data_IF_719861799059
#
_entry.id   IF_719861799059
#
_cell.length_a   1.000
_cell.length_b   1.000
_cell.length_c   1.000
_cell.angle_alpha   90.00
_cell.angle_beta   90.00
_cell.angle_gamma   90.00
#
_symmetry.space_group_name_H-M   'P 1'
#
loop_
_entity.id
_entity.type
_entity.pdbx_description
1 polymer ?
#
# COMPACT_ATOMS: atom_id res chain seq x y z
N UNK A 1 20.03 -6.85 -7.20
CA UNK A 1 21.06 -6.55 -8.74
C UNK A 1 20.51 -4.73 -9.09
N UNK A 2 19.28 -5.37 -9.50
CA UNK A 2 18.43 -4.09 -9.82
C UNK A 2 18.76 -2.78 -9.75
N UNK A 3 18.23 -3.03 -8.31
CA UNK A 3 18.27 -1.76 -7.27
C UNK A 3 19.64 -0.86 -7.21
N UNK A 4 20.45 -1.75 -6.55
CA UNK A 4 22.41 -1.38 -6.76
C UNK A 4 22.35 -0.71 -7.79
N UNK A 5 21.81 -1.43 -9.12
CA UNK A 5 22.55 -0.48 -10.39
C UNK A 5 21.61 0.97 -10.76
N UNK A 6 20.67 1.21 -9.88
CA UNK A 6 19.71 2.28 -9.91
C UNK A 6 20.40 3.55 -8.89
N UNK A 7 20.93 3.29 -8.09
CA UNK A 7 21.43 3.80 -7.12
C UNK A 7 20.50 4.08 -5.70
N UNK A 8 19.78 3.20 -5.61
CA UNK A 8 18.72 3.40 -4.55
C UNK A 8 18.52 2.59 -3.42
N UNK A 9 19.93 2.26 -3.13
CA UNK A 9 20.53 1.30 -2.41
C UNK A 9 19.61 1.93 -0.77
N UNK A 10 20.07 3.65 -0.62
CA UNK A 10 19.60 4.15 0.40
C UNK A 10 18.53 4.75 0.20
N UNK A 11 17.89 4.22 -0.27
CA UNK A 11 16.12 5.17 -0.68
C UNK A 11 14.93 3.78 -0.54
N UNK A 12 15.04 2.89 -0.55
CA UNK A 12 14.03 1.66 0.02
C UNK A 12 13.07 2.00 0.37
N UNK A 13 13.41 2.68 1.61
CA UNK A 13 12.57 3.25 3.29
C UNK A 13 11.59 4.43 2.37
N UNK A 14 12.15 5.42 1.82
CA UNK A 14 11.42 6.33 1.30
C UNK A 14 10.11 6.23 0.00
N UNK A 15 11.14 4.70 -1.05
CA UNK A 15 9.98 4.34 -1.67
C UNK A 15 8.72 3.59 -0.73
N UNK A 16 9.00 2.87 0.19
CA UNK A 16 7.87 2.58 0.57
C UNK A 16 6.81 3.41 1.36
N UNK A 17 7.61 4.46 1.84
CA UNK A 17 6.64 5.24 1.95
C UNK A 17 6.10 6.03 1.06
N UNK A 18 6.28 6.34 -0.04
CA UNK A 18 5.67 6.94 -1.31
C UNK A 18 4.81 6.31 -1.96
N UNK A 19 4.70 5.02 -2.21
CA UNK A 19 4.25 3.88 -2.04
C UNK A 19 2.73 3.57 -1.37
N UNK A 20 3.17 3.79 0.18
CA UNK A 20 1.64 3.75 0.71
C UNK A 20 0.82 5.07 0.83
N UNK A 21 1.79 6.37 0.83
CA UNK A 21 0.92 7.26 0.68
C UNK A 21 0.08 7.20 -0.83
N UNK A 22 0.76 7.33 -1.87
CA UNK A 22 0.00 6.76 -3.00
C UNK A 22 -1.10 6.15 -2.77
N UNK A 23 -0.75 4.99 -2.24
CA UNK A 23 -2.41 4.28 -2.27
C UNK A 23 -3.53 4.60 -1.02
N UNK A 24 -2.68 5.20 -0.36
CA UNK A 24 -3.63 5.86 0.76
C UNK A 24 -4.41 7.29 -0.13
N UNK A 25 -4.22 7.61 -1.14
CA UNK A 25 -4.83 8.63 -1.72
C UNK A 25 -5.47 8.29 -2.83
N UNK A 26 -4.83 7.06 -3.35
CA UNK A 26 -5.98 6.52 -4.39
C UNK A 26 -7.53 6.35 -3.37
N UNK A 27 -7.09 5.95 -2.60
CA UNK A 27 -8.12 5.36 -1.53
C UNK A 27 -9.16 6.18 -0.87
N UNK A 28 -8.93 6.72 -0.50
CA UNK A 28 -9.34 8.32 -0.27
C UNK A 28 -10.41 8.91 -1.20
N UNK A 29 -9.61 9.05 -2.31
CA UNK A 29 -10.30 9.65 -3.32
C UNK A 29 -11.49 8.54 -4.11
N UNK A 30 -11.66 7.35 -3.68
CA UNK A 30 -12.94 6.69 -3.71
C UNK A 30 -13.69 6.89 -2.47
N UNK A 31 -13.07 6.60 -1.10
CA UNK A 31 -13.86 6.90 -0.61
C UNK A 31 -14.75 8.15 -0.12
N UNK A 32 -14.26 9.49 -0.58
CA UNK A 32 -14.57 10.61 -0.35
C UNK A 32 -16.00 11.15 -1.99
N UNK A 33 -15.84 9.78 -3.05
CA UNK A 33 -17.01 9.55 -4.07
C UNK A 33 -16.32 10.90 -5.03
N UNK A 34 -14.96 11.27 -5.38
CA UNK A 34 -14.28 12.26 -5.99
C UNK A 34 -14.80 12.27 -7.29
N UNK A 35 -15.61 13.35 -7.59
CA UNK A 35 -15.74 13.31 -9.17
C UNK A 35 -15.28 13.36 -10.35
N UNK A 36 -15.52 12.75 -11.41
CA UNK A 36 -14.93 12.04 -12.38
C UNK A 36 -13.72 13.36 -13.30
N UNK A 37 -13.93 14.76 -12.20
CA UNK A 37 -13.25 15.90 -12.86
C UNK A 37 -11.85 15.95 -12.45
N UNK A 38 -11.45 14.93 -11.13
CA UNK A 38 -10.48 15.38 -10.45
C UNK A 38 -9.59 13.62 -10.96
N UNK A 39 -10.06 13.05 -11.63
CA UNK A 39 -9.32 11.78 -11.67
C UNK A 39 -8.93 11.81 -13.45
N UNK A 40 -8.11 11.41 -14.41
CA UNK A 40 -8.42 11.68 -15.16
C UNK A 40 -9.36 10.32 -15.94
N UNK A 41 -10.13 10.76 -16.81
CA UNK A 41 -10.62 9.28 -17.91
C UNK A 41 -10.03 8.81 -18.61
N UNK A 42 -9.11 7.77 -18.35
CA UNK A 42 -8.26 6.97 -19.19
C UNK A 42 -9.08 6.19 -19.83
N UNK A 43 -10.49 5.96 -19.84
CA UNK A 43 -10.89 5.56 -21.38
C UNK A 43 -12.70 5.98 -21.02
N UNK A 44 -12.82 6.67 -22.16
CA UNK A 44 -14.02 7.79 -21.82
C UNK A 44 -15.38 6.18 -22.14
N UNK A 45 -15.18 5.15 -22.49
CA UNK A 45 -15.37 4.01 -22.63
C UNK A 45 -16.51 3.21 -21.07
N UNK A 46 -15.66 3.66 -20.28
CA UNK A 46 -15.89 2.71 -19.26
C UNK A 46 -16.81 4.41 -17.73
N UNK A 47 -17.48 5.22 -18.49
CA UNK A 47 -18.07 5.73 -18.08
C UNK A 47 -17.68 6.43 -16.32
N UNK A 48 -18.74 6.51 -15.58
CA UNK A 48 -18.41 6.58 -14.18
C UNK A 48 -18.40 5.85 -13.51
N UNK A 49 -17.41 4.46 -14.13
CA UNK A 49 -16.83 3.39 -13.76
C UNK A 49 -14.78 3.63 -13.50
N UNK A 50 -14.35 4.58 -14.66
CA UNK A 50 -13.21 4.62 -14.87
C UNK A 50 -12.64 5.12 -14.16
N UNK A 51 -12.79 6.17 -13.20
CA UNK A 51 -12.09 7.20 -12.14
C UNK A 51 -11.76 5.54 -11.45
N UNK A 52 -12.57 5.18 -10.52
CA UNK A 52 -12.42 4.11 -9.64
C UNK A 52 -11.47 3.08 -10.16
N UNK A 53 -11.73 2.65 -11.70
CA UNK A 53 -10.71 1.45 -11.64
C UNK A 53 -9.29 2.23 -12.06
N UNK A 54 -9.26 3.62 -12.48
CA UNK A 54 -8.08 4.06 -12.50
C UNK A 54 -7.51 3.96 -10.70
N UNK A 55 -7.96 4.90 -9.80
CA UNK A 55 -7.37 3.94 -8.35
C UNK A 55 -7.23 2.61 -8.34
N UNK A 56 -7.88 2.14 -8.47
CA UNK A 56 -7.32 -0.06 -8.30
C UNK A 56 -5.73 0.45 -9.02
N UNK A 57 -5.79 0.49 -10.28
CA UNK A 57 -4.82 0.40 -10.73
C UNK A 57 -3.54 1.00 -10.45
N UNK A 58 -3.68 2.09 -9.58
CA UNK A 58 -2.38 2.83 -8.78
C UNK A 58 -2.24 2.18 -7.73
N UNK A 59 -3.67 1.94 -6.94
CA UNK A 59 -3.36 0.78 -6.08
C UNK A 59 -2.30 -0.47 -6.12
N UNK A 60 -2.77 -1.07 -6.91
CA UNK A 60 -2.09 -2.36 -7.30
C UNK A 60 -0.87 -2.12 -7.71
N UNK A 61 -0.74 -1.15 -8.34
CA UNK A 61 0.95 -0.59 -8.97
C UNK A 61 1.40 -0.03 -7.95
N UNK A 62 1.12 0.41 -6.54
CA UNK A 62 1.83 0.79 -5.30
C UNK A 62 2.14 -0.42 -4.60
N UNK A 63 1.05 -1.54 -4.27
CA UNK A 63 1.22 -2.43 -3.46
C UNK A 63 2.72 -3.73 -4.38
N UNK A 64 2.27 -3.58 -5.63
CA UNK A 64 3.23 -4.18 -6.24
C UNK A 64 4.81 -3.80 -6.23
N UNK A 65 5.28 -2.25 -5.97
CA UNK A 65 6.16 -2.05 -5.78
C UNK A 65 6.59 -1.65 -3.99
N UNK A 66 5.53 -2.11 -3.37
CA UNK A 66 5.80 -1.93 -2.21
C UNK A 66 6.38 -3.15 -1.59
N UNK A 67 5.91 -4.14 -2.15
CA UNK A 67 6.33 -5.42 -1.77
C UNK A 67 7.67 -5.75 -1.99
N UNK A 68 8.17 -5.29 -3.00
CA UNK A 68 9.69 -5.05 -4.10
C UNK A 68 10.54 -4.63 -2.81
N UNK A 69 10.21 -3.35 -2.22
CA UNK A 69 10.55 -2.68 -0.92
C UNK A 69 10.71 -3.49 0.36
N UNK A 70 9.71 -4.18 0.70
CA UNK A 70 9.71 -5.11 1.68
C UNK A 70 10.19 -6.17 1.82
N UNK A 71 10.31 -6.75 0.59
CA UNK A 71 11.74 -8.33 0.52
C UNK A 71 13.07 -7.37 0.86
N UNK A 72 13.07 -6.33 0.35
CA UNK A 72 14.93 -5.70 0.90
C UNK A 72 14.72 -5.12 2.28
N UNK A 73 14.07 -4.84 2.27
CA UNK A 73 13.99 -3.83 3.91
C UNK A 73 13.92 -5.48 4.74
N UNK A 74 12.94 -6.22 4.51
CA UNK A 74 13.08 -7.60 5.10
C UNK A 74 14.93 -8.47 4.88
N UNK A 75 15.30 -8.38 4.09
CA UNK A 75 16.66 -9.05 4.10
C UNK A 75 17.81 -8.45 4.95
N UNK A 76 17.67 -6.78 5.22
CA UNK A 76 18.71 -5.84 5.40
C UNK A 76 18.22 -6.10 7.36
N UNK A 77 16.91 -6.16 7.61
CA UNK A 77 16.68 -6.03 9.10
C UNK A 77 15.96 -7.09 9.88
N UNK A 78 15.83 -8.41 8.84
CA UNK A 78 15.84 -9.81 9.89
C UNK A 78 16.65 -10.86 9.55
N UNK A 79 17.24 -11.33 10.70
CA UNK A 79 18.79 -12.60 10.29
C UNK A 79 17.83 -13.52 9.37
N UNK A 80 18.40 -14.33 8.82
CA UNK A 80 17.85 -15.16 8.15
C UNK A 80 17.40 -16.41 9.25
N UNK A 81 18.18 -16.60 9.74
CA UNK A 81 17.67 -17.88 11.05
C UNK A 81 16.10 -17.92 11.85
N UNK A 82 15.86 -16.11 11.73
CA UNK A 82 14.89 -16.17 12.00
C UNK A 82 13.36 -15.66 11.35
N UNK A 83 13.66 -15.42 10.02
CA UNK A 83 13.31 -14.89 9.00
C UNK A 83 11.68 -15.44 8.88
N UNK A 84 12.06 -16.74 9.23
CA UNK A 84 11.08 -17.61 8.31
C UNK A 84 9.87 -17.70 10.09
N UNK A 85 10.22 -17.14 11.03
CA UNK A 85 9.51 -17.72 12.10
C UNK A 85 8.46 -15.79 12.33
N UNK A 86 9.37 -14.81 12.07
CA UNK A 86 8.68 -13.48 11.84
C UNK A 86 7.53 -13.25 10.93
N UNK A 87 7.87 -14.42 9.19
CA UNK A 87 6.83 -14.26 8.17
C UNK A 87 5.56 -14.93 8.59
N UNK A 88 6.05 -16.30 9.77
CA UNK A 88 4.58 -17.23 9.86
C UNK A 88 3.92 -16.14 11.30
N UNK A 89 4.59 -15.35 11.93
CA UNK A 89 3.82 -14.60 13.15
C UNK A 89 2.85 -13.55 12.13
N UNK A 90 3.78 -12.73 10.92
CA UNK A 90 2.71 -11.62 10.22
C UNK A 90 1.58 -12.11 9.88
N UNK A 91 1.53 -13.74 9.07
CA UNK A 91 0.82 -13.94 8.84
C UNK A 91 -1.00 -13.78 9.51
N UNK A 92 -0.65 -14.26 10.75
CA UNK A 92 -1.84 -14.67 11.71
C UNK A 92 -2.66 -12.70 11.48
N UNK A 93 -2.15 -11.99 12.09
CA UNK A 93 -3.08 -10.75 11.78
C UNK A 93 -3.30 -10.24 10.52
N UNK A 94 -2.10 -10.96 9.27
CA UNK A 94 -2.47 -10.81 7.78
C UNK A 94 -3.80 -11.02 7.63
N UNK A 95 -4.35 -12.34 8.08
CA UNK A 95 -5.46 -13.00 7.76
C UNK A 95 -6.65 -13.04 8.38
N UNK A 96 -6.45 -12.31 9.86
CA UNK A 96 -7.63 -12.04 10.56
C UNK A 96 -8.12 -10.32 9.42
N UNK A 97 -6.77 -9.77 9.16
CA UNK A 97 -7.30 -8.44 8.26
C UNK A 97 -8.29 -8.49 7.21
N UNK A 98 -8.09 -9.85 6.51
CA UNK A 98 -8.53 -10.40 5.56
C UNK A 98 -10.11 -10.77 5.73
N UNK A 99 -10.32 -11.89 6.48
CA UNK A 99 -11.22 -11.57 7.31
C UNK A 99 -12.66 -10.43 7.42
N UNK A 100 -11.58 -9.73 8.44
CA UNK A 100 -12.85 -8.53 8.67
C UNK A 100 -12.80 -7.98 7.53
N UNK A 101 -12.12 -7.50 6.51
CA UNK A 101 -12.00 -6.93 5.46
C UNK A 101 -13.50 -7.49 4.52
N UNK A 102 -13.49 -8.54 4.17
CA UNK A 102 -14.36 -9.34 3.62
C UNK A 102 -16.01 -8.79 4.57
N UNK A 103 -15.65 -9.39 5.87
CA UNK A 103 -16.85 -8.89 6.65
C UNK A 103 -17.77 -7.37 6.47
N UNK A 104 -16.62 -6.71 6.63
CA UNK A 104 -17.00 -5.03 6.33
C UNK A 104 -17.67 -4.52 4.89
N UNK A 105 -16.94 -5.01 3.80
CA UNK A 105 -17.38 -5.16 2.66
C UNK A 105 -18.36 -5.75 2.39
N UNK A 106 -19.36 -6.94 2.85
CA UNK A 106 -20.09 -7.32 2.70
C UNK A 106 -21.75 -6.86 4.02
N UNK A 107 -20.69 -5.42 4.94
CA UNK A 107 -21.84 -5.38 5.49
C UNK A 107 -22.23 -3.84 5.84
N UNK A 108 -20.87 -3.49 5.00
CA UNK A 108 -20.88 -1.75 4.71
C UNK A 108 -21.04 -1.25 3.79
N UNK A 109 -21.67 0.37 3.21
CA UNK A 109 -21.29 0.44 2.18
C UNK A 109 -19.89 0.63 2.02
N UNK A 110 -19.64 0.82 0.67
CA UNK A 110 -18.30 0.88 0.00
C UNK A 110 -17.71 2.54 0.37
N UNK A 111 -18.15 3.40 0.54
CA UNK A 111 -17.62 4.66 0.83
C UNK A 111 -16.82 3.66 2.59
N UNK A 112 -17.68 3.60 3.23
CA UNK A 112 -16.68 2.69 4.56
C UNK A 112 -15.41 1.66 4.51
N UNK A 113 -15.79 0.68 3.74
CA UNK A 113 -14.69 0.05 3.17
C UNK A 113 -13.17 0.70 2.67
N UNK A 114 -13.92 1.76 1.36
CA UNK A 114 -12.73 2.14 1.18
C UNK A 114 -11.94 3.67 2.26
N UNK A 115 -12.78 3.81 3.05
CA UNK A 115 -12.57 4.93 4.26
C UNK A 115 -11.49 3.75 5.24
N UNK A 116 -12.27 2.56 5.51
CA UNK A 116 -10.91 1.96 6.21
C UNK A 116 -10.03 1.83 5.76
N UNK A 117 -9.47 0.94 4.41
CA UNK A 117 -8.35 0.62 3.52
C UNK A 117 -7.70 2.28 3.69
N UNK A 118 -8.36 3.30 3.20
CA UNK A 118 -7.24 4.47 3.25
C UNK A 118 -6.68 4.74 4.59
N UNK A 119 -7.00 4.57 5.94
CA UNK A 119 -7.14 5.11 7.20
C UNK A 119 -5.25 3.63 7.11
N UNK A 120 -5.86 2.32 7.01
CA UNK A 120 -5.11 1.75 7.19
C UNK A 120 -3.41 1.53 6.07
N UNK A 121 -3.26 2.40 5.18
CA UNK A 121 -2.42 2.78 4.52
C UNK A 121 -1.51 4.13 5.36
N UNK A 122 -2.62 4.85 5.35
CA UNK A 122 -1.83 6.50 6.24
C UNK A 122 -1.19 5.77 7.45
N UNK A 123 -2.05 4.31 8.11
CA UNK A 123 -1.27 4.06 9.08
C UNK A 123 -0.34 3.75 8.83
N UNK A 124 0.38 2.88 7.83
CA UNK A 124 1.03 1.83 7.66
C UNK A 124 2.57 3.44 7.44
N UNK A 125 1.80 4.53 6.51
CA UNK A 125 2.78 5.46 6.39
C UNK A 125 2.93 5.89 7.34
N UNK A 126 2.50 6.17 8.22
CA UNK A 126 3.15 6.87 9.29
C UNK A 126 4.41 6.15 10.13
N UNK A 127 4.18 4.72 10.67
CA UNK A 127 4.85 3.40 10.87
C UNK A 127 6.09 3.43 10.11
N UNK A 128 5.64 3.46 8.65
CA UNK A 128 6.93 3.72 7.25
C UNK A 128 7.81 5.25 7.72
N UNK A 129 7.05 5.81 7.80
CA UNK A 129 7.61 7.83 8.07
C UNK A 129 9.00 7.10 9.58
N UNK A 130 9.02 6.71 10.84
CA UNK A 130 9.76 6.18 11.28
C UNK A 130 10.73 5.87 11.06
N UNK A 131 10.46 4.96 10.26
CA UNK A 131 11.97 3.90 9.96
C UNK A 131 13.33 5.38 8.62
N UNK A 132 12.35 6.06 8.06
CA UNK A 132 12.99 6.62 7.20
C UNK A 132 14.76 7.44 7.64
N UNK A 133 14.46 7.96 9.09
CA UNK A 133 15.72 8.60 9.68
C UNK A 133 16.99 7.79 9.93
N UNK A 134 16.21 6.50 9.90
CA UNK A 134 17.20 5.60 10.49
C UNK A 134 18.48 5.48 9.71
N UNK A 135 19.25 6.30 9.49
CA UNK A 135 20.56 6.35 8.86
C UNK A 135 21.41 5.21 9.51
N UNK A 136 21.95 4.27 9.24
CA UNK A 136 22.85 3.14 9.71
C UNK A 136 24.18 3.83 9.08
N UNK A 137 24.96 4.50 10.25
CA UNK A 137 26.00 4.39 9.94
C UNK A 137 27.15 3.23 10.03
#
# INVERSE_FOLDING_TARGET
VIYSALGMDAAVESYSFICLLAAFGAMALCALGAPPSVMPQILPALGDFGPTLAAFLVLESCVGCFNACAGTMRSRYIPEDVQAAVMNLGRVPLNLLVVGGTYLSDAAPAQVAFSAVALAFLGGAALQAALVPVKRD
#
